data_IF_838425314345
#
_entry.id   IF_838425314345
#
_cell.length_a   1.000
_cell.length_b   1.000
_cell.length_c   1.000
_cell.angle_alpha   90.00
_cell.angle_beta   90.00
_cell.angle_gamma   90.00
#
_symmetry.space_group_name_H-M   'P 1'
#
loop_
_entity.id
_entity.type
_entity.pdbx_description
1 polymer ?
#
# COMPACT_ATOMS: atom_id res chain seq x y z
N UNK A 1 -0.64 15.32 6.28
CA UNK A 1 -0.56 14.06 7.10
C UNK A 1 -0.32 14.41 8.78
N UNK A 2 0.95 14.90 8.56
CA UNK A 2 1.45 15.01 9.71
C UNK A 2 1.13 16.11 10.79
N UNK A 3 0.80 16.94 10.52
CA UNK A 3 0.29 18.03 11.63
C UNK A 3 -1.30 18.04 11.91
N UNK A 4 -1.95 16.92 11.32
CA UNK A 4 -3.16 15.88 11.21
C UNK A 4 -2.91 15.32 12.08
N UNK A 5 -1.90 14.41 12.39
CA UNK A 5 -1.24 12.94 13.36
C UNK A 5 -1.25 13.70 14.93
N UNK A 6 -0.48 15.64 14.76
CA UNK A 6 0.59 16.01 15.74
C UNK A 6 -0.79 16.87 16.58
N UNK A 7 -2.20 17.52 15.65
CA UNK A 7 -3.67 17.72 16.15
C UNK A 7 -4.07 16.48 17.13
N UNK A 8 -4.50 15.63 16.86
CA UNK A 8 -5.22 14.72 17.13
C UNK A 8 -4.34 13.98 18.29
N UNK A 9 -2.79 13.88 18.52
CA UNK A 9 -1.73 13.73 19.73
C UNK A 9 -2.26 14.67 20.84
N UNK A 10 -2.29 15.57 20.41
CA UNK A 10 -2.46 17.03 21.23
C UNK A 10 -3.70 16.99 21.83
N UNK A 11 -5.09 15.77 21.53
CA UNK A 11 -6.16 15.95 21.96
C UNK A 11 -6.42 14.53 22.85
N UNK A 12 -5.19 14.05 22.68
CA UNK A 12 -4.78 12.66 23.45
C UNK A 12 -5.20 11.02 22.94
N UNK A 13 -5.37 11.50 21.42
CA UNK A 13 -6.06 10.43 20.53
C UNK A 13 -4.57 9.67 20.16
N UNK A 14 -4.60 8.33 19.44
CA UNK A 14 -3.76 7.33 18.52
C UNK A 14 -4.56 7.35 17.54
N UNK A 15 -3.16 7.55 16.60
CA UNK A 15 -3.27 7.14 15.10
C UNK A 15 -3.01 5.86 14.61
N UNK A 16 -3.95 5.37 13.78
CA UNK A 16 -3.57 3.80 13.54
C UNK A 16 -3.79 4.24 11.78
N UNK A 17 -3.18 3.98 10.92
CA UNK A 17 -3.14 4.16 9.30
C UNK A 17 -3.20 2.60 8.90
N UNK A 18 -4.35 2.74 7.93
CA UNK A 18 -4.48 1.92 7.42
C UNK A 18 -3.79 1.55 6.18
N UNK A 19 -3.21 0.28 6.17
CA UNK A 19 -1.71 0.22 5.44
C UNK A 19 -1.76 -1.53 4.57
N UNK A 20 -1.98 -1.33 3.25
CA UNK A 20 -1.53 -2.73 2.81
C UNK A 20 -0.49 -3.08 1.89
N UNK A 21 0.83 -3.52 2.58
CA UNK A 21 1.94 -3.79 1.99
C UNK A 21 2.09 -4.45 0.82
N UNK A 22 1.34 -5.20 0.19
CA UNK A 22 1.42 -6.56 -0.33
C UNK A 22 0.97 -5.73 -1.86
N UNK A 23 0.08 -4.83 -2.13
CA UNK A 23 -0.40 -4.70 -2.88
C UNK A 23 0.06 -3.36 -3.95
N UNK A 24 0.48 -3.54 -5.12
CA UNK A 24 0.53 -2.34 -5.90
C UNK A 24 -0.05 -2.03 -7.50
N UNK A 25 -0.17 -0.82 -7.74
CA UNK A 25 -0.47 -0.56 -8.73
C UNK A 25 0.50 -0.42 -9.62
N UNK A 26 -0.12 -1.28 -11.12
CA UNK A 26 1.06 -0.74 -12.14
C UNK A 26 1.50 0.34 -12.26
N UNK A 27 0.52 1.36 -11.99
CA UNK A 27 0.68 3.00 -12.53
C UNK A 27 1.66 3.73 -11.48
N UNK A 28 2.07 3.43 -10.21
CA UNK A 28 2.35 3.49 -9.05
C UNK A 28 4.09 3.97 -9.55
N UNK A 29 4.50 5.13 -8.41
CA UNK A 29 5.62 5.65 -8.59
C UNK A 29 6.91 4.44 -8.22
N UNK A 30 6.27 3.93 -7.53
CA UNK A 30 7.47 2.14 -7.33
C UNK A 30 7.15 1.37 -8.46
N UNK A 31 6.17 1.04 -9.50
CA UNK A 31 6.50 0.55 -10.29
C UNK A 31 7.22 1.13 -11.30
N UNK A 32 7.00 2.54 -11.68
CA UNK A 32 8.27 3.24 -12.46
C UNK A 32 9.46 3.41 -12.52
N UNK A 33 10.05 2.84 -11.05
CA UNK A 33 11.31 2.89 -10.63
C UNK A 33 11.81 1.63 -10.12
N UNK A 34 10.89 0.63 -10.05
CA UNK A 34 11.01 -0.61 -10.03
C UNK A 34 10.21 -1.50 -10.99
N UNK A 35 10.96 -1.57 -12.35
CA UNK A 35 9.56 -1.94 -12.86
C UNK A 35 9.36 -3.75 -12.54
N UNK A 36 10.35 -4.32 -12.12
CA UNK A 36 9.90 -5.74 -11.83
C UNK A 36 9.86 -5.88 -10.47
N UNK A 37 9.55 -4.84 -9.28
CA UNK A 37 8.63 -5.02 -7.99
C UNK A 37 7.48 -5.89 -8.25
N UNK A 38 6.91 -6.13 -9.20
CA UNK A 38 5.87 -7.01 -8.88
C UNK A 38 5.79 -8.61 -9.27
N UNK A 39 5.32 -9.47 -8.55
CA UNK A 39 4.96 -10.69 -9.23
C UNK A 39 4.76 -11.31 -10.40
N UNK A 40 5.52 -11.75 -11.34
CA UNK A 40 5.52 -12.96 -12.43
C UNK A 40 5.09 -14.21 -11.99
N UNK A 41 4.07 -15.32 -13.22
CA UNK A 41 4.25 -16.33 -13.07
C UNK A 41 5.40 -16.55 -13.82
N UNK A 42 5.29 -18.19 -14.12
CA UNK A 42 6.38 -18.76 -15.00
C UNK A 42 6.25 -18.40 -16.06
N UNK A 43 5.38 -17.90 -16.97
CA UNK A 43 5.00 -17.18 -18.35
C UNK A 43 5.73 -16.03 -18.54
N UNK A 44 5.86 -15.32 -17.45
CA UNK A 44 6.00 -14.02 -17.09
C UNK A 44 5.20 -12.97 -17.61
N UNK A 45 3.87 -13.70 -17.11
CA UNK A 45 2.85 -12.42 -17.20
C UNK A 45 2.32 -11.76 -15.82
N UNK A 46 1.96 -11.02 -15.50
CA UNK A 46 1.61 -10.15 -14.16
C UNK A 46 0.76 -10.90 -13.24
N UNK A 47 1.17 -11.66 -12.03
CA UNK A 47 -0.18 -12.08 -11.38
C UNK A 47 -0.58 -10.73 -10.26
N UNK A 48 -2.10 -10.64 -10.65
CA UNK A 48 -2.66 -9.82 -10.65
C UNK A 48 -3.87 -10.21 -9.58
N UNK A 49 -4.42 -9.45 -8.86
CA UNK A 49 -6.21 -9.58 -7.92
C UNK A 49 -6.73 -8.74 -8.66
N UNK A 50 -7.98 -9.11 -8.72
CA UNK A 50 -9.06 -8.59 -8.89
C UNK A 50 -9.93 -7.55 -7.43
N UNK A 51 -9.21 -6.42 -6.96
CA UNK A 51 -9.95 -6.04 -6.05
C UNK A 51 -11.22 -5.83 -6.34
N UNK A 52 -11.92 -6.72 -5.21
CA UNK A 52 -13.31 -6.51 -5.43
C UNK A 52 -14.39 -6.29 -6.52
N UNK A 53 -14.75 -7.02 -7.12
CA UNK A 53 -16.27 -7.08 -7.40
C UNK A 53 -17.49 -6.42 -6.36
N UNK A 54 -17.05 -5.30 -5.77
CA UNK A 54 -18.18 -5.27 -4.93
C UNK A 54 -18.20 -3.73 -5.84
N UNK A 55 -19.34 -4.33 -6.63
CA UNK A 55 -19.73 -3.33 -7.88
C UNK A 55 -21.41 -3.28 -7.30
N UNK A 56 -21.58 -1.94 -6.34
CA UNK A 56 -22.78 -1.61 -5.96
C UNK A 56 -22.81 -1.06 -7.53
N UNK A 57 -24.50 -1.16 -7.46
CA UNK A 57 -24.82 -0.63 -9.07
C UNK A 57 -24.31 1.34 -9.28
N UNK A 58 -23.97 2.01 -8.00
CA UNK A 58 -23.56 3.21 -8.14
C UNK A 58 -22.07 3.44 -7.61
N UNK A 59 -21.11 2.64 -7.83
CA UNK A 59 -19.86 2.69 -7.52
C UNK A 59 -19.40 3.28 -8.95
N UNK A 60 -18.14 4.15 -9.27
CA UNK A 60 -17.17 4.63 -10.27
C UNK A 60 -16.46 2.67 -10.56
N UNK A 61 -17.24 2.51 -11.56
CA UNK A 61 -16.51 1.41 -12.47
C UNK A 61 -15.26 1.85 -12.63
N UNK A 62 -14.38 3.32 -13.27
CA UNK A 62 -13.40 3.64 -13.40
C UNK A 62 -12.34 3.14 -12.28
N UNK A 63 -12.85 2.77 -10.72
CA UNK A 63 -12.26 2.90 -9.73
C UNK A 63 -11.29 1.08 -9.84
N UNK A 64 -12.23 0.04 -10.63
CA UNK A 64 -11.91 -1.24 -11.04
C UNK A 64 -11.13 -1.29 -11.96
N UNK A 65 -10.32 -0.58 -12.70
CA UNK A 65 -9.36 -1.09 -13.69
C UNK A 65 -7.47 -0.89 -13.13
N UNK A 66 -7.39 -0.56 -12.19
CA UNK A 66 -6.16 -0.63 -11.32
C UNK A 66 -5.73 -2.12 -11.83
N UNK A 67 -4.84 -2.54 -12.44
CA UNK A 67 -4.14 -3.74 -12.15
C UNK A 67 -3.52 -3.63 -11.40
N UNK A 68 -3.69 -4.18 -10.18
CA UNK A 68 -3.26 -4.16 -8.66
C UNK A 68 -2.03 -5.95 -8.81
N UNK A 69 -1.17 -5.54 -9.05
CA UNK A 69 0.18 -6.41 -8.70
C UNK A 69 0.33 -6.82 -7.88
N UNK A 70 0.59 -7.89 -7.45
CA UNK A 70 1.66 -8.31 -6.06
C UNK A 70 3.12 -7.85 -5.60
N UNK A 71 3.56 -7.50 -4.47
CA UNK A 71 4.89 -6.73 -4.63
C UNK A 71 5.93 -7.82 -4.24
N UNK A 72 6.85 -8.13 -5.02
CA UNK A 72 7.46 -9.11 -4.85
C UNK A 72 9.03 -8.89 -3.35
N UNK A 73 8.61 -9.25 -2.33
CA UNK A 73 8.94 -9.33 -1.32
C UNK A 73 10.49 -10.12 -1.72
N UNK A 74 10.88 -10.74 -2.27
CA UNK A 74 12.51 -11.39 -2.81
C UNK A 74 13.26 -10.64 -2.97
N UNK A 75 12.89 -9.19 -3.91
CA UNK A 75 13.59 -8.39 -4.26
C UNK A 75 13.72 -7.64 -3.19
N UNK A 76 15.57 -7.02 -2.77
CA UNK A 76 15.94 -6.45 -2.02
C UNK A 76 15.30 -5.21 -2.27
N UNK A 77 15.04 -4.46 -3.05
CA UNK A 77 15.04 -3.04 -3.56
C UNK A 77 13.52 -2.86 -3.25
N UNK A 78 12.66 -3.96 -3.21
CA UNK A 78 11.42 -4.05 -2.63
C UNK A 78 11.19 -3.94 -1.15
N UNK A 79 11.99 -4.41 -0.66
CA UNK A 79 12.07 -5.08 1.00
C UNK A 79 12.47 -3.26 1.89
N UNK A 80 13.35 -2.70 0.72
CA UNK A 80 14.12 -1.02 1.13
C UNK A 80 13.16 0.04 1.12
N UNK A 81 12.41 -0.32 -0.02
CA UNK A 81 11.40 0.89 -0.32
C UNK A 81 10.28 0.56 0.77
N UNK A 82 9.84 -0.89 0.87
CA UNK A 82 8.75 -0.87 2.36
C UNK A 82 9.31 -0.51 3.76
N UNK A 83 10.78 -0.84 4.10
CA UNK A 83 11.31 -0.27 5.25
C UNK A 83 11.11 1.28 5.23
N UNK A 84 11.54 2.09 4.20
CA UNK A 84 11.30 3.21 4.02
C UNK A 84 9.68 4.27 3.75
N UNK A 85 9.12 3.24 3.74
CA UNK A 85 7.87 3.64 3.59
C UNK A 85 7.17 3.45 5.28
N UNK A 86 7.31 2.32 5.72
CA UNK A 86 6.90 2.19 7.32
C UNK A 86 7.74 3.38 8.00
N UNK A 87 9.02 3.53 7.95
CA UNK A 87 9.98 4.84 8.64
C UNK A 87 8.96 5.94 8.74
N UNK A 88 8.54 6.36 7.44
CA UNK A 88 7.89 7.52 6.82
C UNK A 88 6.90 7.69 7.71
N UNK A 89 5.94 6.78 7.86
CA UNK A 89 4.54 6.60 8.79
C UNK A 89 4.62 6.49 9.89
N UNK A 90 5.87 5.69 10.91
CA UNK A 90 5.66 5.39 12.42
C UNK A 90 6.30 6.34 13.12
N UNK A 91 8.12 6.95 11.98
CA UNK A 91 8.71 7.71 13.09
C UNK A 91 8.35 9.40 13.14
N UNK A 92 8.74 9.34 14.51
CA UNK A 92 8.11 10.82 15.45
C UNK A 92 9.40 12.09 14.47
N UNK A 93 10.50 11.46 13.93
CA UNK A 93 11.23 12.53 13.32
C UNK A 93 10.81 13.35 12.04
N UNK A 94 11.32 14.53 12.09
CA UNK A 94 10.68 15.47 11.29
C UNK A 94 10.41 15.06 9.63
N UNK A 95 9.51 15.43 9.24
CA UNK A 95 9.31 14.80 7.52
C UNK A 95 8.68 13.34 7.55
N UNK A 96 8.56 13.18 8.83
CA UNK A 96 7.37 11.53 9.28
C UNK A 96 6.42 11.77 9.36
N UNK A 97 4.81 10.69 9.62
CA UNK A 97 3.90 11.19 10.01
C UNK A 97 3.64 10.81 11.34
N UNK A 98 4.43 10.16 12.36
CA UNK A 98 4.62 9.50 13.94
C UNK A 98 3.08 9.19 13.91
N UNK A 99 2.46 8.09 12.83
CA UNK A 99 1.51 7.48 13.61
C UNK A 99 1.69 6.19 14.67
N UNK A 100 1.24 5.80 15.44
CA UNK A 100 0.90 4.84 16.33
C UNK A 100 1.22 3.82 15.35
N UNK A 101 0.57 3.32 14.58
CA UNK A 101 0.27 2.08 14.03
C UNK A 101 -0.13 1.97 13.03
N UNK A 102 -0.53 0.52 12.52
CA UNK A 102 -0.89 -0.01 10.88
C UNK A 102 -2.13 -0.85 11.89
N UNK A 103 -3.44 -0.58 10.92
CA UNK A 103 -4.26 -1.90 10.37
C UNK A 103 -3.38 -2.44 9.02
N UNK A 104 -2.98 -3.78 9.36
CA UNK A 104 -2.63 -4.52 8.66
C UNK A 104 -3.34 -4.94 7.50
N UNK A 105 -3.88 -4.90 6.26
CA UNK A 105 -4.69 -5.25 5.92
C UNK A 105 -4.10 -6.14 4.22
N UNK A 106 -4.57 -7.21 3.66
CA UNK A 106 -5.19 -7.64 2.76
C UNK A 106 -6.06 -8.01 2.37
N UNK A 107 -6.33 -7.44 1.10
CA UNK A 107 -7.83 -7.49 -0.22
C UNK A 107 -7.59 -8.58 -0.68
N UNK A 108 -7.44 -10.08 -0.46
CA UNK A 108 -7.40 -10.93 -1.36
C UNK A 108 -8.84 -11.84 -1.04
N UNK A 109 -10.20 -11.95 -1.86
CA UNK A 109 -10.50 -12.85 -1.89
C UNK A 109 -10.22 -14.12 -1.88
N UNK A 110 -9.91 -15.13 -0.94
CA UNK A 110 -9.95 -16.36 -1.23
C UNK A 110 -11.23 -16.92 -1.31
N UNK A 111 -11.37 -17.98 -2.50
CA UNK A 111 -12.86 -18.47 -3.08
C UNK A 111 -13.28 -19.19 -2.07
#
# INVERSE_FOLDING_TARGET
MRALTDDLHGGGHKVILWFCPYMVSSESELAASIPECMVRDRDGNLVTTHLYQLVDDNCDKSLIGNQNGFLDYSLPAVREHMKAVIRYCLSPEPGCLDADGFKFDFNHQTP
#
